data_IF_282566883446
#
_entry.id   IF_282566883446
#
_cell.length_a   1.000
_cell.length_b   1.000
_cell.length_c   1.000
_cell.angle_alpha   90.00
_cell.angle_beta   90.00
_cell.angle_gamma   90.00
#
_symmetry.space_group_name_H-M   'P 1'
#
loop_
_entity.id
_entity.type
_entity.pdbx_description
1 polymer ?
#
# COMPACT_ATOMS: atom_id res chain seq x y z
N UNK A 1 7.45 -5.02 -19.91
CA UNK A 1 6.55 -5.96 -20.08
C UNK A 1 5.32 -5.21 -19.67
N UNK A 2 4.37 -5.22 -20.78
CA UNK A 2 3.06 -4.24 -20.75
C UNK A 2 2.05 -4.56 -19.45
N UNK A 3 1.32 -3.94 -18.83
CA UNK A 3 0.17 -3.90 -18.06
C UNK A 3 -1.22 -4.80 -18.48
N UNK A 4 -1.56 -3.88 -19.67
CA UNK A 4 -2.60 -4.55 -20.21
C UNK A 4 -2.42 -6.45 -20.91
N UNK A 5 -1.12 -7.03 -21.16
CA UNK A 5 -0.94 -8.27 -21.32
C UNK A 5 -1.10 -9.21 -20.22
N UNK A 6 -0.24 -8.52 -19.36
CA UNK A 6 -0.07 -9.68 -17.95
C UNK A 6 -0.55 -9.50 -17.01
N UNK A 7 -1.38 -8.52 -16.78
CA UNK A 7 -2.05 -7.59 -15.73
C UNK A 7 -1.38 -7.36 -14.59
N UNK A 8 0.56 -7.01 -14.63
CA UNK A 8 1.31 -6.81 -14.06
C UNK A 8 2.23 -5.84 -14.61
N UNK A 9 2.96 -5.24 -13.51
CA UNK A 9 4.28 -4.46 -14.49
C UNK A 9 5.70 -3.91 -13.47
N UNK A 10 6.29 -3.79 -13.68
CA UNK A 10 7.47 -3.01 -12.78
C UNK A 10 7.64 -1.80 -13.15
N UNK A 11 7.32 -0.80 -12.64
CA UNK A 11 7.92 0.49 -13.32
C UNK A 11 8.97 1.10 -12.22
N UNK A 12 9.82 1.29 -12.89
CA UNK A 12 11.71 1.88 -11.97
C UNK A 12 11.65 3.06 -12.08
N UNK A 13 11.87 3.45 -10.69
CA UNK A 13 12.16 5.03 -10.22
C UNK A 13 10.38 5.65 -10.60
N UNK A 14 9.83 5.03 -9.91
CA UNK A 14 8.45 5.55 -9.64
C UNK A 14 8.56 6.74 -9.13
N UNK A 15 8.93 6.79 -7.92
CA UNK A 15 9.61 8.17 -7.00
C UNK A 15 11.07 8.30 -7.22
N UNK A 16 11.62 9.20 -6.82
CA UNK A 16 13.26 8.88 -6.71
C UNK A 16 13.69 8.21 -5.70
N UNK A 17 15.08 7.87 -5.65
CA UNK A 17 15.68 7.41 -4.09
C UNK A 17 15.29 8.07 -3.09
N UNK A 18 15.50 9.36 -3.15
CA UNK A 18 15.80 10.62 -2.24
C UNK A 18 14.18 10.71 -1.46
N UNK A 19 13.47 10.82 -2.15
CA UNK A 19 12.03 10.85 -1.91
C UNK A 19 11.38 9.29 -1.06
N UNK A 20 12.30 8.43 -1.97
CA UNK A 20 11.98 7.02 -0.99
C UNK A 20 11.98 7.10 0.39
N UNK A 21 13.74 7.51 0.62
CA UNK A 21 14.49 7.63 1.46
C UNK A 21 13.81 8.14 2.77
N UNK A 22 13.31 9.08 2.34
CA UNK A 22 12.51 10.14 3.08
C UNK A 22 11.35 9.78 3.76
N UNK A 23 10.76 9.45 2.69
CA UNK A 23 9.46 8.87 3.36
C UNK A 23 9.47 7.40 4.27
N UNK A 24 10.58 6.65 3.90
CA UNK A 24 10.83 5.81 5.15
C UNK A 24 11.62 6.33 6.49
N UNK A 25 12.19 7.38 6.58
CA UNK A 25 12.68 7.76 7.38
C UNK A 25 11.55 8.23 7.99
N UNK A 26 10.37 8.93 7.65
CA UNK A 26 9.51 9.27 8.14
C UNK A 26 8.71 8.23 8.60
N UNK A 27 8.54 7.21 8.20
CA UNK A 27 7.63 6.12 8.52
C UNK A 27 8.39 5.79 9.99
N UNK A 28 9.19 5.25 9.89
CA UNK A 28 10.31 4.36 10.74
C UNK A 28 9.94 5.36 11.73
N UNK A 29 9.89 6.91 11.71
CA UNK A 29 10.03 8.01 13.08
C UNK A 29 8.51 8.00 13.61
N UNK A 30 7.49 7.65 13.05
CA UNK A 30 6.19 7.82 13.06
C UNK A 30 6.18 6.33 13.80
N UNK A 31 6.46 5.74 13.17
CA UNK A 31 6.53 4.45 14.37
C UNK A 31 7.22 4.38 15.74
N UNK A 32 8.17 4.93 15.64
CA UNK A 32 8.79 5.21 17.09
C UNK A 32 8.22 5.95 17.99
N UNK A 33 7.10 6.97 17.32
CA UNK A 33 7.04 8.33 18.06
C UNK A 33 5.50 7.18 18.55
N UNK A 34 5.15 6.61 17.75
CA UNK A 34 3.91 5.98 18.12
C UNK A 34 4.24 5.00 19.19
N UNK A 35 5.05 4.06 18.98
CA UNK A 35 5.33 3.57 19.93
C UNK A 35 5.58 3.81 21.71
N UNK A 36 6.52 4.97 21.98
CA UNK A 36 6.53 5.53 22.92
C UNK A 36 5.47 6.23 24.00
N UNK A 37 4.69 6.85 22.68
CA UNK A 37 3.37 6.90 23.22
C UNK A 37 2.23 5.79 23.61
N UNK A 38 2.20 4.78 22.89
CA UNK A 38 1.72 3.58 23.75
C UNK A 38 2.31 2.93 24.78
N UNK A 39 3.50 3.00 25.12
CA UNK A 39 3.81 1.95 26.23
C UNK A 39 3.79 3.26 27.15
N UNK A 40 3.79 4.62 27.09
CA UNK A 40 3.41 5.51 28.41
C UNK A 40 2.17 5.60 28.04
N UNK A 41 1.33 4.61 27.94
CA UNK A 41 -0.38 4.89 27.54
C UNK A 41 -1.09 6.09 27.41
N UNK A 42 -0.13 7.38 27.14
CA UNK A 42 -0.96 8.15 25.80
C UNK A 42 -1.96 7.82 24.87
N UNK A 43 -1.78 6.68 24.42
CA UNK A 43 -2.46 6.19 23.27
C UNK A 43 -2.96 4.72 23.40
N UNK A 44 -4.12 4.01 22.81
CA UNK A 44 -4.55 3.27 23.13
C UNK A 44 -3.66 2.31 21.73
N UNK A 45 -3.62 1.47 22.31
CA UNK A 45 -3.37 0.49 20.87
C UNK A 45 -3.57 -0.14 19.88
N UNK A 46 -5.32 0.48 19.78
CA UNK A 46 -6.10 0.58 18.94
C UNK A 46 -6.17 1.65 17.66
N UNK A 47 -5.37 2.62 18.39
CA UNK A 47 -5.50 3.55 17.45
C UNK A 47 -5.05 3.96 16.65
N UNK A 48 -5.92 4.43 15.06
CA UNK A 48 -5.43 4.03 14.10
C UNK A 48 -4.60 5.54 13.76
N UNK A 49 -4.80 6.16 13.91
CA UNK A 49 -4.21 7.88 13.41
C UNK A 49 -2.59 7.87 14.15
N UNK A 50 -1.71 6.89 14.48
CA UNK A 50 -0.77 6.34 14.74
C UNK A 50 0.15 5.40 14.57
N UNK A 51 -1.10 4.13 13.62
CA UNK A 51 -0.67 3.30 13.40
C UNK A 51 -0.86 2.44 14.16
N UNK A 52 -0.94 1.09 13.89
CA UNK A 52 -1.43 -0.10 14.42
C UNK A 52 -0.24 -1.26 13.93
N UNK A 53 -0.47 -2.43 15.11
CA UNK A 53 0.32 -3.43 15.78
C UNK A 53 -0.66 -5.29 15.32
N UNK A 54 -1.69 -5.11 15.28
CA UNK A 54 -2.64 -5.78 15.62
C UNK A 54 -3.33 -6.29 14.18
N UNK A 55 -2.61 -5.95 13.07
CA UNK A 55 -2.97 -5.98 11.30
C UNK A 55 -3.16 -7.70 11.97
N UNK A 56 -3.88 -8.61 11.21
CA UNK A 56 -4.09 -10.01 11.18
C UNK A 56 -3.77 -10.53 10.06
N UNK A 57 -3.24 -9.38 9.19
CA UNK A 57 -2.69 -10.48 7.85
C UNK A 57 -0.61 -10.46 7.88
N UNK A 58 -0.43 -9.57 8.93
CA UNK A 58 1.16 -9.56 9.53
C UNK A 58 1.25 -9.12 10.80
N UNK A 59 1.03 -10.18 11.66
CA UNK A 59 0.52 -9.74 13.15
C UNK A 59 1.86 -9.44 13.17
N UNK A 60 2.01 -8.32 15.05
CA UNK A 60 2.90 -7.97 15.40
C UNK A 60 3.90 -6.75 14.52
N UNK A 61 3.45 -6.29 13.65
CA UNK A 61 4.20 -5.90 12.37
C UNK A 61 3.73 -4.37 11.98
N UNK A 62 4.23 -3.26 12.36
CA UNK A 62 3.24 -2.07 12.24
C UNK A 62 3.18 -1.34 11.07
N UNK A 63 1.99 -1.04 11.18
CA UNK A 63 1.17 -0.54 9.95
C UNK A 63 0.42 0.11 9.96
N UNK A 64 0.26 1.29 8.85
CA UNK A 64 -1.21 2.32 8.83
C UNK A 64 -1.66 2.48 7.56
N UNK A 65 -3.13 2.56 7.74
CA UNK A 65 -3.72 2.82 6.90
C UNK A 65 -4.17 4.42 6.91
N UNK A 66 -3.88 4.79 5.51
CA UNK A 66 -4.66 6.26 5.46
C UNK A 66 -3.19 7.33 5.78
N UNK A 67 -2.39 7.13 5.92
CA UNK A 67 -1.47 7.63 6.61
C UNK A 67 -0.89 9.41 5.36
N UNK A 68 -1.38 10.53 5.66
CA UNK A 68 -1.19 11.59 5.17
C UNK A 68 0.00 11.74 4.13
N UNK A 69 0.79 11.51 4.73
CA UNK A 69 1.91 11.23 3.73
C UNK A 69 1.94 9.74 2.93
N UNK A 70 1.29 8.91 3.18
CA UNK A 70 1.56 7.98 2.19
C UNK A 70 0.21 8.44 0.80
N UNK A 71 -0.82 9.20 1.00
CA UNK A 71 -1.59 9.28 0.43
C UNK A 71 -1.45 10.65 -0.69
N UNK A 72 -0.75 11.19 0.06
CA UNK A 72 0.00 12.31 -1.02
C UNK A 72 0.88 11.53 -1.89
N UNK A 73 1.62 10.24 -1.44
CA UNK A 73 2.09 9.33 -2.60
C UNK A 73 1.49 9.04 -3.84
N UNK A 74 0.21 8.60 -3.16
CA UNK A 74 -1.08 8.11 -3.89
C UNK A 74 -1.94 9.06 -4.88
N UNK A 75 -1.72 9.83 -4.64
CA UNK A 75 -2.06 11.25 -5.65
C UNK A 75 -0.58 11.42 -6.65
N UNK A 76 0.42 11.49 -5.96
CA UNK A 76 1.78 11.86 -6.91
C UNK A 76 1.77 11.05 -7.91
N UNK A 77 1.72 9.96 -7.60
CA UNK A 77 2.23 8.52 -8.70
C UNK A 77 1.10 8.19 -9.64
N UNK A 78 -0.42 9.01 -9.44
CA UNK A 78 -1.19 8.03 -10.21
C UNK A 78 -1.21 8.94 -11.75
N UNK A 79 -0.92 9.98 -11.97
CA UNK A 79 -0.54 10.28 -13.59
C UNK A 79 0.14 9.32 -13.78
N UNK A 80 1.64 9.26 -13.32
CA UNK A 80 2.72 7.85 -14.07
C UNK A 80 2.13 6.65 -14.03
N UNK A 81 1.51 6.15 -13.62
CA UNK A 81 0.43 5.25 -13.60
C UNK A 81 -0.30 4.95 -14.61
N UNK A 82 -1.41 6.31 -14.62
CA UNK A 82 -2.12 6.21 -16.27
C UNK A 82 -1.72 6.01 -16.99
N UNK A 83 -0.33 6.54 -16.89
CA UNK A 83 0.67 7.00 -18.50
C UNK A 83 0.83 5.44 -18.83
N UNK A 84 1.28 4.56 -17.69
CA UNK A 84 2.29 3.63 -17.67
C UNK A 84 1.18 2.11 -17.88
N UNK A 85 0.14 2.39 -17.46
CA UNK A 85 -0.60 1.35 -17.68
C UNK A 85 -1.71 1.55 -19.13
N UNK A 86 -1.86 2.65 -19.28
CA UNK A 86 -2.74 3.12 -19.96
C UNK A 86 -4.68 2.91 -19.49
N UNK A 87 -4.84 3.07 -18.12
CA UNK A 87 -6.03 3.10 -17.46
C UNK A 87 -6.42 4.73 -16.86
N UNK A 88 -7.57 4.56 -16.64
CA UNK A 88 -7.62 6.03 -15.87
C UNK A 88 -8.24 5.60 -14.10
N UNK A 89 -7.13 6.07 -13.59
CA UNK A 89 -7.27 5.38 -11.64
C UNK A 89 -8.32 6.60 -11.06
N UNK A 90 -9.40 5.88 -10.40
CA UNK A 90 -9.99 6.29 -9.16
C UNK A 90 -9.17 6.07 -8.27
N UNK A 91 -8.71 7.29 -6.89
CA UNK A 91 -7.82 6.73 -6.10
C UNK A 91 -8.82 5.58 -5.11
N UNK A 92 -8.45 4.79 -4.03
CA UNK A 92 -9.26 4.54 -2.90
C UNK A 92 -8.69 4.35 -1.69
N UNK A 93 -7.30 4.09 -1.25
CA UNK A 93 -6.29 4.38 -0.04
C UNK A 93 -4.89 3.83 -0.17
N UNK A 94 -4.46 3.97 0.81
CA UNK A 94 -2.81 3.97 0.89
C UNK A 94 -3.18 2.92 2.43
N UNK A 95 -2.02 2.19 2.05
CA UNK A 95 -1.48 1.22 3.54
C UNK A 95 -0.13 1.28 3.35
N UNK A 96 0.27 1.14 4.45
CA UNK A 96 2.28 1.36 4.85
C UNK A 96 1.98 -0.19 5.82
N UNK A 97 3.47 -0.59 5.75
CA UNK A 97 3.72 -1.76 6.58
C UNK A 97 5.42 -1.20 6.84
N UNK A 98 5.98 -1.94 7.89
CA UNK A 98 7.52 -1.88 7.95
C UNK A 98 8.06 -3.21 8.35
N UNK A 99 8.06 -4.04 7.62
CA UNK A 99 8.17 -5.69 7.88
C UNK A 99 9.53 -5.90 8.90
N UNK A 100 9.28 -6.73 9.31
CA UNK A 100 10.54 -7.30 10.11
C UNK A 100 11.12 -8.37 10.11
N UNK A 101 11.71 -9.20 10.94
CA UNK A 101 12.46 -10.44 10.68
C UNK A 101 11.33 -11.65 11.09
N UNK A 102 10.86 -11.98 10.44
CA UNK A 102 9.95 -13.60 10.98
C UNK A 102 8.67 -13.27 9.71
N UNK A 103 8.65 -12.10 9.18
CA UNK A 103 7.00 -11.66 8.60
C UNK A 103 7.20 -12.61 7.53
N UNK A 104 5.82 -12.59 7.31
CA UNK A 104 5.38 -13.37 6.29
C UNK A 104 4.14 -13.01 5.77
N UNK A 105 3.83 -12.63 4.10
CA UNK A 105 3.25 -12.30 3.63
C UNK A 105 2.56 -13.81 2.97
N UNK A 106 1.04 -14.11 3.53
CA UNK A 106 0.58 -15.58 2.97
C UNK A 106 0.33 -14.88 1.62
N UNK A 107 0.09 -16.04 0.85
CA UNK A 107 -0.75 -16.00 -0.82
C UNK A 107 -1.92 -15.20 -0.48
N UNK A 108 -2.36 -14.43 -1.54
CA UNK A 108 -3.74 -14.12 -1.50
C UNK A 108 -4.02 -13.33 -2.35
N UNK A 109 -5.24 -12.77 -2.95
CA UNK A 109 -5.64 -11.56 -3.71
C UNK A 109 -6.41 -10.55 -2.98
N UNK A 110 -6.18 -9.44 -3.53
CA UNK A 110 -6.77 -7.99 -2.53
C UNK A 110 -8.53 -8.09 -2.77
N UNK A 111 -8.68 -7.39 -2.24
CA UNK A 111 -10.15 -6.34 -2.31
C UNK A 111 -10.76 -5.95 -3.31
N UNK A 112 -11.77 -5.64 -3.80
CA UNK A 112 -12.31 -4.95 -5.09
C UNK A 112 -12.14 -3.67 -4.75
N UNK A 113 -11.65 -2.70 -3.80
CA UNK A 113 -11.46 -1.95 -3.67
C UNK A 113 -9.93 -1.50 -4.22
N UNK A 114 -8.97 -2.63 -3.82
CA UNK A 114 -7.73 -2.80 -4.49
C UNK A 114 -7.71 -3.39 -5.82
N UNK A 115 -8.44 -3.30 -7.02
CA UNK A 115 -8.58 -3.76 -8.25
C UNK A 115 -7.34 -3.55 -9.12
N UNK A 116 -6.58 -1.82 -8.97
CA UNK A 116 -5.41 -1.85 -9.51
C UNK A 116 -4.28 -1.73 -8.06
N UNK A 117 -3.98 -2.37 -7.60
CA UNK A 117 -2.49 -2.22 -6.39
C UNK A 117 -1.49 -1.73 -6.82
N UNK A 118 -0.53 -1.10 -6.16
CA UNK A 118 0.77 -1.47 -6.10
C UNK A 118 1.60 -1.93 -4.88
N UNK A 119 2.52 -2.06 -4.69
CA UNK A 119 3.92 -2.49 -3.67
C UNK A 119 5.06 -1.30 -4.42
N UNK A 120 5.16 -0.35 -3.32
CA UNK A 120 6.02 0.61 -3.39
C UNK A 120 7.39 0.49 -2.93
N UNK A 121 8.63 -0.07 -3.07
CA UNK A 121 9.29 -0.18 -1.90
C UNK A 121 10.32 1.31 -1.42
N UNK A 122 9.96 1.53 0.05
CA UNK A 122 10.75 2.57 0.15
C UNK A 122 11.91 2.49 0.90
N UNK A 123 12.23 1.73 1.28
CA UNK A 123 13.89 1.12 1.77
C UNK A 123 13.80 0.17 2.32
N UNK A 124 14.99 -0.17 3.24
CA UNK A 124 15.21 -1.46 4.34
C UNK A 124 16.40 -2.69 2.99
N UNK A 125 15.80 -3.76 3.71
CA UNK A 125 16.78 -4.99 3.25
C UNK A 125 16.17 -5.22 2.28
N UNK A 126 16.40 -6.17 1.26
CA UNK A 126 15.95 -7.12 -0.09
C UNK A 126 14.87 -7.58 0.94
N UNK A 127 13.75 -7.42 0.13
CA UNK A 127 12.69 -8.51 0.06
C UNK A 127 11.72 -8.68 -0.63
N UNK A 128 11.90 -9.85 -2.16
CA UNK A 128 10.99 -9.86 -3.31
C UNK A 128 9.26 -10.01 -3.02
N UNK A 129 8.63 -9.59 -3.65
CA UNK A 129 7.12 -10.16 -4.14
C UNK A 129 7.31 -11.15 -4.98
N UNK A 130 6.53 -12.22 -4.76
CA UNK A 130 5.90 -12.62 -5.32
C UNK A 130 4.68 -12.78 -6.38
N UNK A 131 4.23 -13.10 -7.77
CA UNK A 131 3.01 -13.06 -8.32
C UNK A 131 2.66 -13.86 -9.45
N UNK A 132 1.32 -14.53 -9.20
CA UNK A 132 0.92 -15.47 -9.82
C UNK A 132 0.39 -15.03 -11.27
N UNK A 133 1.15 -14.61 -12.57
CA UNK A 133 0.40 -14.01 -13.57
C UNK A 133 -0.12 -14.96 -14.51
N UNK A 134 -0.82 -16.17 -14.10
CA UNK A 134 -1.49 -17.31 -14.69
C UNK A 134 -3.24 -16.80 -14.30
N UNK A 135 -3.20 -16.54 -12.74
CA UNK A 135 -4.62 -16.13 -12.59
C UNK A 135 -5.15 -17.77 -11.79
N UNK A 136 -3.96 -18.70 -12.39
CA UNK A 136 -4.57 -19.82 -11.51
C UNK A 136 -4.31 -20.45 -10.58
N UNK A 137 -4.71 -20.38 -9.21
CA UNK A 137 -4.47 -21.06 -7.84
C UNK A 137 -3.01 -22.15 -7.96
N UNK A 138 -2.06 -21.56 -7.26
CA UNK A 138 -1.25 -22.80 -6.54
C UNK A 138 0.00 -22.78 -7.34
N UNK A 139 0.21 -22.10 -8.58
CA UNK A 139 1.33 -21.30 -9.35
C UNK A 139 2.44 -21.60 -8.41
N UNK A 140 4.06 -21.59 -9.19
CA UNK A 140 5.03 -21.28 -8.47
C UNK A 140 4.88 -19.43 -8.72
N UNK A 141 4.80 -18.52 -9.36
CA UNK A 141 4.48 -17.37 -9.39
C UNK A 141 5.56 -16.45 -9.85
N UNK A 142 6.23 -15.54 -10.33
CA UNK A 142 7.17 -14.82 -10.54
C UNK A 142 7.42 -13.83 -9.52
N UNK A 143 8.63 -14.23 -9.40
CA UNK A 143 9.63 -13.54 -8.16
C UNK A 143 9.97 -11.97 -9.28
N UNK A 144 10.05 -11.06 -8.02
CA UNK A 144 9.85 -9.40 -8.43
C UNK A 144 10.67 -9.19 -7.38
N UNK A 145 12.08 -8.48 -7.75
CA UNK A 145 12.70 -7.75 -6.71
C UNK A 145 12.61 -6.06 -6.93
N UNK A 146 12.34 -4.73 -6.45
CA UNK A 146 12.38 -3.67 -6.33
C UNK A 146 13.58 -3.03 -5.62
N UNK A 147 14.08 -2.16 -6.11
CA UNK A 147 14.72 -1.48 -5.28
C UNK A 147 13.60 0.04 -5.00
N UNK A 148 14.54 0.76 -3.92
CA UNK A 148 13.60 1.88 -3.35
C UNK A 148 13.39 2.79 -4.09
N UNK A 149 12.60 2.94 -4.23
CA UNK A 149 11.82 4.07 -5.34
C UNK A 149 10.83 2.96 -6.88
N UNK A 150 11.12 1.58 -6.53
CA UNK A 150 10.76 1.07 -7.88
C UNK A 150 9.18 0.72 -7.46
N UNK A 151 8.67 0.19 -8.28
CA UNK A 151 7.00 -0.61 -8.02
C UNK A 151 6.14 -0.97 -8.67
N UNK A 152 6.01 -2.31 -8.25
CA UNK A 152 5.02 -3.15 -8.94
C UNK A 152 3.58 -2.83 -9.09
N UNK A 153 3.36 -2.47 -10.02
CA UNK A 153 1.07 -2.43 -10.46
C UNK A 153 1.11 -3.50 -10.68
N UNK A 154 -0.53 -4.48 -10.32
CA UNK A 154 -0.89 -5.65 -10.42
C UNK A 154 -2.01 -5.86 -10.22
N UNK A 155 -3.09 -6.00 -11.40
CA UNK A 155 -4.38 -6.22 -10.76
C UNK A 155 -4.86 -6.77 -9.52
N UNK A 156 -4.90 -6.14 -8.67
CA UNK A 156 -4.98 -7.10 -7.09
C UNK A 156 -5.96 -7.70 -6.64
N UNK A 157 -7.24 -7.53 -7.62
CA UNK A 157 -8.27 -8.52 -6.97
C UNK A 157 -8.20 -9.71 -8.38
N UNK A 158 -7.48 -10.04 -9.42
CA UNK A 158 -7.15 -10.98 -10.66
C UNK A 158 -5.95 -11.97 -9.99
N UNK A 159 -4.61 -11.25 -9.25
CA UNK A 159 -3.54 -12.34 -9.35
C UNK A 159 -3.23 -12.34 -7.42
N UNK A 160 -3.00 -13.62 -7.83
CA UNK A 160 -2.60 -14.10 -6.50
C UNK A 160 -1.07 -13.37 -5.90
N UNK A 161 -0.97 -13.05 -5.13
CA UNK A 161 0.32 -12.51 -4.61
C UNK A 161 0.60 -12.76 -3.31
N UNK A 162 2.32 -12.85 -2.61
CA UNK A 162 2.57 -13.39 -1.43
C UNK A 162 3.93 -12.80 -1.25
N UNK A 163 4.52 -12.86 0.13
CA UNK A 163 6.05 -12.41 0.26
C UNK A 163 6.60 -13.79 1.38
N UNK A 164 7.25 -14.82 1.47
CA UNK A 164 7.93 -15.33 1.67
C UNK A 164 8.13 -14.94 2.96
N UNK A 165 8.89 -15.98 4.16
CA UNK A 165 9.66 -15.57 5.45
C UNK A 165 10.55 -14.42 5.13
N UNK A 166 10.54 -12.88 5.56
CA UNK A 166 11.30 -11.84 5.50
C UNK A 166 12.97 -12.28 6.29
N UNK A 167 14.01 -12.59 6.04
CA UNK A 167 15.18 -13.00 6.68
C UNK A 167 15.63 -11.11 7.15
N UNK A 168 15.82 -10.27 6.30
CA UNK A 168 16.53 -9.34 6.56
C UNK A 168 15.77 -8.35 8.44
N UNK A 169 16.25 -7.31 8.30
CA UNK A 169 16.03 -6.48 9.55
C UNK A 169 14.64 -5.66 9.67
N UNK A 170 14.79 -5.23 9.05
CA UNK A 170 12.75 -3.84 8.48
C UNK A 170 12.93 -3.82 6.77
N UNK A 171 12.10 -3.57 6.43
CA UNK A 171 11.37 -3.49 4.92
C UNK A 171 10.53 -2.05 4.62
N UNK A 172 10.62 -1.33 4.30
CA UNK A 172 9.41 -0.59 4.48
C UNK A 172 8.40 -0.56 2.87
N UNK A 173 7.36 -0.82 3.00
CA UNK A 173 6.30 -1.17 1.89
C UNK A 173 5.25 -0.02 2.36
N UNK A 174 5.02 1.04 0.88
CA UNK A 174 3.53 1.46 0.66
C UNK A 174 3.09 0.47 -0.44
N UNK A 175 1.87 0.30 -0.04
CA UNK A 175 0.65 -0.17 -0.82
C UNK A 175 -0.35 1.04 -1.49
N UNK A 176 -0.71 1.37 -2.76
CA UNK A 176 -1.23 2.45 -3.24
C UNK A 176 -2.40 1.40 -4.18
N UNK A 177 -3.79 2.16 -3.68
CA UNK A 177 -5.14 1.50 -4.04
C UNK A 177 -5.86 2.41 -5.08
N UNK A 178 -6.22 1.72 -6.38
CA UNK A 178 -7.02 2.60 -6.51
C UNK A 178 -7.74 1.31 -7.78
N UNK A 179 -9.57 2.15 -8.04
CA UNK A 179 -10.46 1.21 -8.85
C UNK A 179 -10.19 1.98 -10.73
N UNK A 180 -10.33 1.64 -11.31
CA UNK A 180 -10.83 1.84 -12.87
C UNK A 180 -11.30 2.20 -13.31
N UNK A 181 -11.54 4.00 -13.63
CA UNK A 181 -12.65 4.99 -13.83
C UNK A 181 -13.68 4.00 -14.78
N UNK A 182 -15.06 4.48 -14.57
CA UNK A 182 -16.30 3.85 -15.07
C UNK A 182 -16.59 2.66 -14.66
N UNK A 183 -15.78 1.92 -13.92
CA UNK A 183 -15.96 0.88 -13.51
C UNK A 183 -17.32 0.70 -12.00
N UNK A 184 -18.11 -0.25 -12.06
CA UNK A 184 -19.06 -0.09 -10.56
C UNK A 184 -18.14 -0.15 -9.11
N UNK A 185 -16.83 -0.34 -9.37
CA UNK A 185 -16.21 -0.34 -7.74
C UNK A 185 -15.52 0.62 -7.91
N UNK A 186 -15.39 1.66 -8.64
CA UNK A 186 -14.80 3.08 -8.71
C UNK A 186 -15.96 3.88 -7.65
N UNK A 187 -16.74 4.08 -8.52
CA UNK A 187 -18.21 4.62 -7.79
C UNK A 187 -18.24 4.08 -6.35
N UNK A 188 -18.37 2.85 -5.50
CA UNK A 188 -18.72 2.26 -4.52
C UNK A 188 -17.51 2.31 -3.50
N UNK A 189 -16.04 2.53 -4.39
CA UNK A 189 -15.02 2.39 -3.36
C UNK A 189 -14.35 4.23 -3.79
N UNK A 190 -14.92 4.77 -4.05
CA UNK A 190 -13.93 5.84 -3.96
C UNK A 190 -13.85 6.66 -2.91
N UNK A 191 -12.57 6.85 -2.92
CA UNK A 191 -11.36 7.29 -1.39
C UNK A 191 -11.90 6.21 0.17
N UNK A 192 -12.43 5.12 -0.77
CA UNK A 192 -12.76 4.00 0.54
C UNK A 192 -14.06 4.55 0.92
N UNK A 193 -14.97 4.92 0.21
CA UNK A 193 -15.74 5.99 1.14
C UNK A 193 -15.87 7.04 2.16
N UNK A 194 -14.25 7.41 2.29
CA UNK A 194 -14.41 8.85 3.05
C UNK A 194 -14.33 10.06 1.97
N UNK A 195 -14.86 11.22 2.92
CA UNK A 195 -14.55 12.33 2.34
C UNK A 195 -13.39 13.12 1.75
N UNK A 196 -12.71 12.16 2.31
CA UNK A 196 -11.22 12.96 2.20
C UNK A 196 -10.11 11.65 2.29
N UNK A 197 -9.18 12.31 1.59
CA UNK A 197 -7.64 11.36 1.87
C UNK A 197 -7.40 11.61 2.95
N UNK A 198 -6.41 10.84 3.63
CA UNK A 198 -6.03 11.15 4.85
C UNK A 198 -6.72 11.00 5.82
N UNK A 199 -8.00 10.72 6.42
CA UNK A 199 -9.04 10.47 7.00
C UNK A 199 -8.70 8.35 7.20
N UNK A 200 -8.90 8.44 8.56
CA UNK A 200 -9.12 6.70 9.36
C UNK A 200 -10.35 6.06 8.26
N UNK A 201 -9.92 4.77 8.85
CA UNK A 201 -10.89 3.82 7.49
C UNK A 201 -12.22 3.89 8.27
N UNK A 202 -12.28 3.74 9.85
CA UNK A 202 -13.47 4.13 10.22
C UNK A 202 -14.95 5.81 9.84
N UNK A 203 -13.84 6.68 9.34
CA UNK A 203 -14.50 7.95 9.31
C UNK A 203 -15.50 8.04 7.93
N UNK A 204 -16.32 6.51 7.46
CA UNK A 204 -16.93 6.46 6.36
C UNK A 204 -17.75 7.20 6.15
N UNK A 205 -18.82 7.34 5.33
CA UNK A 205 -19.97 8.22 5.13
C UNK A 205 -20.43 9.18 5.60
N UNK A 206 -19.29 9.86 6.50
CA UNK A 206 -19.54 11.74 6.64
C UNK A 206 -19.63 12.57 5.49
N UNK A 207 -20.25 13.43 5.68
CA UNK A 207 -20.32 14.65 5.04
C UNK A 207 -19.40 15.71 5.45
N UNK A 208 -18.74 15.92 4.36
CA UNK A 208 -17.98 17.19 4.76
C UNK A 208 -19.50 18.15 5.01
N UNK A 209 -19.08 19.15 6.47
CA UNK A 209 -20.06 20.38 6.29
C UNK A 209 -19.31 21.39 5.86
N UNK A 210 -19.77 22.48 5.05
CA UNK A 210 -19.31 23.46 4.06
C UNK A 210 -18.34 24.37 5.04
N UNK A 211 -18.09 24.01 6.44
CA UNK A 211 -17.55 25.25 6.99
C UNK A 211 -15.77 25.25 6.91
N UNK A 212 -15.52 24.31 5.91
CA UNK A 212 -13.99 24.25 5.35
C UNK A 212 -13.46 25.15 4.65
N UNK A 213 -14.01 26.12 3.36
CA UNK A 213 -14.21 27.02 2.31
C UNK A 213 -12.85 28.15 2.87
#
# INVERSE_FOLDING_TARGET
MSFKKNKYSVLKKAISKELADFVYKYFKNKRNVARVLFDSRYISPFTEYWGIWNDEQVPNTYSHYGDIAMETLLQQVKPVMEKHTGLKLSETYSYARIYKKGDVLARHKDWYSCEISTTLNLGGDDWPIYLDPTGKQGQAGVKVKLNPGDMLIYSGCDLEHWREEFIGKDCGQVFLHYNKVGSKMAKENALDKRPLLGLPAWFKGAKLTNSTK
#
